data_IF_790336281981
#
_entry.id   IF_790336281981
#
_cell.length_a   1.000
_cell.length_b   1.000
_cell.length_c   1.000
_cell.angle_alpha   90.00
_cell.angle_beta   90.00
_cell.angle_gamma   90.00
#
_symmetry.space_group_name_H-M   'P 1'
#
loop_
_entity.id
_entity.type
_entity.pdbx_description
1 polymer ?
#
# COMPACT_ATOMS: atom_id res chain seq x y z
N UNK A 1 -8.74 11.05 -9.16
CA UNK A 1 -7.71 9.91 -8.41
C UNK A 1 -7.59 10.17 -6.90
N UNK A 2 -8.45 9.44 -6.41
CA UNK A 2 -8.21 9.50 -4.65
C UNK A 2 -6.96 8.69 -4.04
N UNK A 3 -5.81 9.47 -2.95
CA UNK A 3 -5.34 9.03 -2.32
C UNK A 3 -5.80 8.88 -1.11
N UNK A 4 -5.88 7.83 -0.56
CA UNK A 4 -5.80 7.58 0.78
C UNK A 4 -4.49 7.08 1.74
N UNK A 5 -4.25 8.15 2.94
CA UNK A 5 -3.26 7.70 3.70
C UNK A 5 -3.76 7.10 4.81
N UNK A 6 -3.41 5.90 5.09
CA UNK A 6 -3.66 4.62 6.53
C UNK A 6 -2.35 4.93 7.29
N UNK A 7 -2.10 5.87 8.61
CA UNK A 7 -1.97 5.75 9.57
C UNK A 7 -1.99 4.29 10.59
N UNK A 8 -1.02 3.00 10.29
CA UNK A 8 -0.61 1.59 11.35
C UNK A 8 -0.02 2.04 12.80
N UNK A 9 -0.07 3.01 12.98
CA UNK A 9 0.88 3.05 14.44
C UNK A 9 0.40 2.74 15.38
N UNK A 10 -1.20 2.85 15.46
CA UNK A 10 -2.36 2.88 16.45
C UNK A 10 -2.45 0.98 16.67
N UNK A 11 -2.25 0.47 15.72
CA UNK A 11 -2.51 -1.20 15.67
C UNK A 11 -0.84 -1.61 15.63
N UNK A 12 0.26 -1.36 14.93
CA UNK A 12 1.54 -2.12 14.87
C UNK A 12 1.96 -1.11 13.73
N UNK A 13 3.57 -1.32 14.15
CA UNK A 13 4.93 -0.65 12.88
C UNK A 13 4.53 -2.03 11.94
N UNK A 14 4.40 -1.07 10.83
CA UNK A 14 4.74 -2.34 9.14
C UNK A 14 5.94 -1.85 8.89
N UNK A 15 6.58 -3.48 9.17
CA UNK A 15 8.02 -3.69 8.18
C UNK A 15 7.73 -4.20 6.82
N UNK A 16 8.87 -4.46 6.35
CA UNK A 16 8.64 -4.76 4.88
C UNK A 16 8.00 -6.02 5.11
N UNK A 17 8.62 -7.13 5.59
CA UNK A 17 7.43 -8.53 5.40
C UNK A 17 5.69 -8.10 5.80
N UNK A 18 5.54 -7.17 6.38
CA UNK A 18 4.01 -7.03 6.93
C UNK A 18 3.46 -6.28 5.83
N UNK A 19 4.45 -4.99 5.54
CA UNK A 19 4.27 -4.63 3.93
C UNK A 19 3.90 -5.27 2.63
N UNK A 20 4.73 -6.36 2.45
CA UNK A 20 4.56 -7.57 1.60
C UNK A 20 3.53 -8.56 1.60
N UNK A 21 3.08 -8.81 3.32
CA UNK A 21 1.94 -9.73 2.79
C UNK A 21 0.01 -8.43 2.66
N UNK A 22 0.55 -7.33 3.01
CA UNK A 22 -0.80 -6.34 2.58
C UNK A 22 -0.73 -6.41 0.94
N UNK A 23 0.22 -6.28 0.31
CA UNK A 23 0.51 -6.23 -1.21
C UNK A 23 0.06 -7.58 -2.09
N UNK A 24 0.23 -8.61 -1.10
CA UNK A 24 0.09 -10.14 -1.32
C UNK A 24 -1.73 -10.89 -1.24
N UNK A 25 -2.19 -9.74 -0.31
CA UNK A 25 -3.82 -9.67 -0.16
C UNK A 25 -4.89 -8.89 -0.41
N UNK A 26 -3.81 -7.63 -0.95
CA UNK A 26 -4.73 -6.97 -1.86
C UNK A 26 -4.20 -6.24 -3.35
N UNK A 27 -3.86 -7.35 -3.93
CA UNK A 27 -3.38 -7.17 -5.44
C UNK A 27 -4.07 -6.53 -6.06
N UNK A 28 -5.33 -5.91 -6.32
CA UNK A 28 -5.44 -4.94 -6.98
C UNK A 28 -5.42 -3.80 -7.14
N UNK A 29 -4.95 -3.61 -5.54
CA UNK A 29 -4.45 -2.27 -5.06
C UNK A 29 -3.08 -2.03 -5.24
N UNK A 30 -2.84 -0.57 -5.42
CA UNK A 30 -1.26 0.16 -5.69
C UNK A 30 -1.47 0.20 -4.06
N UNK A 31 -0.44 -0.06 -3.38
CA UNK A 31 0.20 0.13 -2.05
C UNK A 31 1.44 0.85 -2.30
N UNK A 32 1.53 1.83 -1.49
CA UNK A 32 3.17 2.33 -1.65
C UNK A 32 3.64 3.02 -0.10
N UNK A 33 4.92 2.26 1.02
CA UNK A 33 4.83 3.09 1.70
C UNK A 33 6.22 4.08 1.42
N UNK A 34 5.42 5.15 2.63
CA UNK A 34 6.50 6.27 2.45
C UNK A 34 7.73 5.97 3.74
N UNK A 35 8.61 7.44 3.71
CA UNK A 35 9.41 7.05 4.58
C UNK A 35 8.73 7.39 5.82
N UNK A 36 7.78 8.17 6.20
CA UNK A 36 6.98 8.12 7.56
C UNK A 36 6.52 7.04 7.64
N UNK A 37 6.84 5.88 7.56
CA UNK A 37 6.12 4.37 7.46
C UNK A 37 4.63 4.58 7.59
N UNK A 38 3.98 4.98 7.03
CA UNK A 38 2.58 5.56 6.44
C UNK A 38 2.36 4.81 5.29
N UNK A 39 1.11 4.07 4.84
CA UNK A 39 0.66 3.21 3.82
C UNK A 39 -0.39 4.25 2.79
N UNK A 40 0.09 4.26 1.78
CA UNK A 40 -0.26 5.22 0.88
C UNK A 40 -1.43 4.02 -0.17
N UNK A 41 -2.75 4.36 -0.27
CA UNK A 41 -3.39 3.29 -1.18
C UNK A 41 -3.79 4.31 -2.31
N UNK A 42 -3.43 4.03 -3.70
CA UNK A 42 -3.66 4.43 -4.86
C UNK A 42 -4.97 3.74 -5.62
N UNK A 43 -6.03 4.30 -5.72
CA UNK A 43 -6.90 3.81 -6.56
C UNK A 43 -6.59 3.50 -7.93
N UNK A 44 -6.99 2.34 -8.63
CA UNK A 44 -6.65 2.18 -9.60
C UNK A 44 -7.21 2.73 -10.65
N UNK A 45 -7.07 3.46 -11.55
CA UNK A 45 -7.32 4.23 -13.23
C UNK A 45 -7.91 3.21 -13.54
N UNK A 46 -8.53 2.85 -13.33
CA UNK A 46 -9.97 1.43 -14.17
C UNK A 46 -9.02 1.26 -15.86
N UNK A 47 -8.41 0.35 -15.88
CA UNK A 47 -7.86 -0.65 -17.34
C UNK A 47 -6.49 -1.16 -16.99
N UNK A 48 -5.56 -1.26 -16.41
CA UNK A 48 -4.38 -1.51 -16.06
C UNK A 48 -3.80 -1.17 -15.06
N UNK A 49 -3.86 -2.65 -14.68
CA UNK A 49 -3.13 -3.07 -13.39
C UNK A 49 -2.14 -3.59 -13.50
N UNK A 50 -1.52 -2.03 -13.35
CA UNK A 50 0.30 -2.73 -13.21
C UNK A 50 0.47 -2.87 -11.69
N UNK A 51 0.71 -4.13 -11.59
CA UNK A 51 1.35 -4.68 -10.46
C UNK A 51 2.84 -4.37 -10.24
N UNK A 52 2.34 -3.08 -9.34
CA UNK A 52 4.00 -2.72 -8.99
C UNK A 52 3.66 -2.09 -7.50
N UNK A 53 3.86 -3.47 -6.06
CA UNK A 53 4.22 -2.78 -5.05
C UNK A 53 6.23 -2.39 -4.95
N UNK A 54 6.37 -1.58 -4.87
CA UNK A 54 7.72 -1.47 -4.75
C UNK A 54 8.04 -0.86 -3.37
N UNK A 55 9.22 -1.92 -2.82
CA UNK A 55 9.90 -2.15 -1.43
C UNK A 55 10.75 -1.00 -2.04
#
# INVERSE_FOLDING_TARGET
>A
MNTYTINFDVITKIGDEQFYQLCRYNPELNLERNQEEEIIILSPTGGETRKKCSI
#
